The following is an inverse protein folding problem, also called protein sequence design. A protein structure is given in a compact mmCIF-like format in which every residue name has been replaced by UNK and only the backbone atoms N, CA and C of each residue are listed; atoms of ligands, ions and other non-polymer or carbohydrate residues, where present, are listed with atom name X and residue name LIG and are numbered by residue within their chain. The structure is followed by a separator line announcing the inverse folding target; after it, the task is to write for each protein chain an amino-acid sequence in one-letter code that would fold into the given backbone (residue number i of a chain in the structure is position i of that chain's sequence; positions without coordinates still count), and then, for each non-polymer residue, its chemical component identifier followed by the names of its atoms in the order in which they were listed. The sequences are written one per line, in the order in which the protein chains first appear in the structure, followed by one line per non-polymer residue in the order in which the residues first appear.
data_IF_704175848977
#
_entry.id   IF_704175848977
#
_cell.length_a   1.000
_cell.length_b   1.000
_cell.length_c   1.000
_cell.angle_alpha   90.00
_cell.angle_beta   90.00
_cell.angle_gamma   90.00
#
_symmetry.space_group_name_H-M   'P 1'
#
loop_
_entity.id
_entity.type
_entity.pdbx_description
1 polymer ?
#
# COMPACT_ATOMS: atom_id res chain seq x y z
N UNK A 1 -21.30 -1.29 -19.93
CA UNK A 1 -20.26 -0.45 -19.49
C UNK A 1 -19.29 -1.34 -18.05
N UNK A 2 -18.55 -2.21 -18.24
CA UNK A 2 -17.87 -2.89 -17.07
C UNK A 2 -17.33 -1.53 -16.51
N UNK A 3 -17.15 -1.31 -15.08
CA UNK A 3 -17.11 -0.14 -14.08
C UNK A 3 -15.71 -1.18 -13.85
N UNK A 4 -14.76 -1.06 -14.46
CA UNK A 4 -12.87 -1.13 -14.28
C UNK A 4 -12.79 -1.03 -12.40
N UNK A 5 -12.40 -1.90 -11.77
CA UNK A 5 -12.23 -1.75 -10.11
C UNK A 5 -11.21 -0.84 -10.18
N UNK A 6 -12.20 0.18 -9.47
CA UNK A 6 -11.56 1.87 -9.66
C UNK A 6 -10.36 1.63 -8.68
N UNK A 7 -9.23 1.89 -8.58
CA UNK A 7 -8.13 1.75 -7.52
C UNK A 7 -8.64 2.54 -6.17
N UNK A 8 -8.81 2.08 -5.23
CA UNK A 8 -9.72 2.42 -4.37
C UNK A 8 -8.37 3.27 -3.76
N UNK A 9 -7.05 2.95 -3.35
CA UNK A 9 -6.26 3.80 -2.79
C UNK A 9 -6.35 4.94 -3.51
N UNK A 10 -5.73 5.07 -5.11
CA UNK A 10 -6.76 6.39 -5.70
C UNK A 10 -7.15 7.41 -5.82
N UNK A 11 -8.42 7.03 -5.60
CA UNK A 11 -9.78 7.15 -5.00
C UNK A 11 -9.34 8.11 -3.83
N UNK A 12 -9.11 7.37 -2.76
CA UNK A 12 -9.11 8.13 -1.08
C UNK A 12 -7.74 9.40 -1.59
N UNK A 13 -6.56 8.96 -2.44
CA UNK A 13 -5.57 9.89 -2.65
C UNK A 13 -6.27 11.03 -3.18
N UNK A 14 -7.36 10.70 -4.36
CA UNK A 14 -7.91 12.14 -4.80
C UNK A 14 -9.06 12.85 -4.09
N UNK A 15 -9.55 11.99 -2.66
CA UNK A 15 -9.92 12.86 -1.92
C UNK A 15 -9.55 13.25 -1.07
N UNK A 16 -7.98 13.06 -0.71
CA UNK A 16 -7.73 14.07 0.25
C UNK A 16 -6.85 15.38 -0.77
N UNK A 17 -6.47 15.06 -2.02
CA UNK A 17 -6.33 16.41 -2.80
C UNK A 17 -7.32 17.48 -2.75
N UNK A 18 -8.90 16.72 -3.18
CA UNK A 18 -10.05 17.59 -3.20
C UNK A 18 -10.31 18.22 -1.54
N UNK A 19 -10.04 17.58 -0.63
CA UNK A 19 -10.00 18.19 0.31
C UNK A 19 -8.86 19.32 0.97
N UNK A 20 -7.78 19.12 0.33
CA UNK A 20 -6.86 20.27 0.60
C UNK A 20 -7.08 21.39 -0.54
N UNK A 21 -7.88 21.68 -1.52
CA UNK A 21 -8.11 22.43 -2.66
C UNK A 21 -9.34 23.40 -1.57
N UNK A 22 -10.39 22.09 -1.27
CA UNK A 22 -11.47 22.87 -0.82
C UNK A 22 -11.23 23.82 0.65
N UNK A 23 -9.91 23.35 1.27
CA UNK A 23 -9.52 23.93 2.32
C UNK A 23 -8.77 25.43 2.13
N UNK A 24 -7.97 25.38 0.75
CA UNK A 24 -7.38 26.60 0.34
C UNK A 24 -8.62 26.80 -0.25
N UNK A 25 -10.03 27.14 -0.28
CA UNK A 25 -11.15 28.01 -0.71
C UNK A 25 -11.76 27.62 -2.14
N UNK A 26 -10.94 26.36 -2.74
CA UNK A 26 -11.54 26.32 -3.85
C UNK A 26 -12.59 25.52 -4.07
N UNK A 27 -13.83 26.40 -4.56
CA UNK A 27 -15.10 25.38 -5.12
C UNK A 27 -15.12 24.32 -6.36
N UNK A 28 -14.19 24.55 -7.01
CA UNK A 28 -14.10 23.44 -8.41
C UNK A 28 -12.80 23.49 -8.77
N UNK A 29 -12.25 22.72 -9.33
CA UNK A 29 -11.20 22.40 -9.92
C UNK A 29 -11.33 21.39 -11.14
N UNK A 30 -10.69 21.67 -12.65
CA UNK A 30 -10.44 20.94 -13.75
C UNK A 30 -10.11 19.37 -13.30
N UNK A 31 -10.96 18.54 -14.36
CA UNK A 31 -10.73 17.04 -13.68
C UNK A 31 -8.94 16.66 -14.24
N UNK A 32 -8.78 17.32 -14.89
CA UNK A 32 -7.33 17.19 -15.74
C UNK A 32 -6.05 17.43 -14.53
N UNK A 33 -6.67 19.18 -14.28
CA UNK A 33 -5.63 19.41 -13.15
C UNK A 33 -5.57 17.97 -11.74
N UNK A 34 -7.26 18.32 -11.76
CA UNK A 34 -7.12 17.52 -10.36
C UNK A 34 -6.09 16.27 -10.12
N UNK A 35 -6.90 15.37 -11.25
CA UNK A 35 -6.05 14.44 -11.82
C UNK A 35 -4.36 14.01 -11.19
N UNK A 36 -3.77 15.36 -12.29
CA UNK A 36 -2.12 15.70 -12.10
C UNK A 36 -1.74 15.88 -10.84
N UNK A 37 -2.36 16.59 -9.99
CA UNK A 37 -2.13 16.85 -8.88
C UNK A 37 -2.06 15.71 -7.77
N UNK A 38 -3.14 14.50 -8.13
CA UNK A 38 -2.80 12.81 -7.62
C UNK A 38 -1.89 12.56 -7.87
N UNK A 39 -1.45 12.18 -9.41
CA UNK A 39 0.04 11.62 -9.82
C UNK A 39 1.16 12.57 -9.43
N UNK A 40 0.82 13.98 -8.62
CA UNK A 40 1.95 14.86 -8.03
C UNK A 40 2.15 14.10 -6.65
N UNK A 41 0.73 13.99 -5.99
CA UNK A 41 0.98 13.76 -4.51
C UNK A 41 1.56 12.25 -4.37
N UNK A 42 1.27 11.63 -5.09
CA UNK A 42 1.91 9.78 -5.05
C UNK A 42 3.02 9.78 -5.34
N UNK A 43 3.44 10.45 -6.38
CA UNK A 43 5.12 10.79 -6.60
C UNK A 43 5.93 11.18 -5.42
N UNK A 44 5.62 12.76 -4.84
CA UNK A 44 6.15 12.81 -3.75
C UNK A 44 6.01 12.09 -2.43
N UNK A 45 4.97 11.04 -2.50
CA UNK A 45 5.57 10.22 -1.03
C UNK A 45 6.41 9.17 -1.42
N UNK A 46 6.01 8.75 -2.73
CA UNK A 46 6.97 7.87 -2.76
C UNK A 46 8.48 8.37 -3.22
N UNK A 47 9.16 9.66 -3.22
CA UNK A 47 10.36 10.28 -3.60
C UNK A 47 10.60 10.50 -1.95
N UNK A 48 10.01 10.71 -0.65
CA UNK A 48 10.05 10.94 0.77
C UNK A 48 10.43 9.40 1.18
N UNK A 49 9.40 8.76 0.71
CA UNK A 49 10.11 7.25 1.51
C UNK A 49 10.88 6.76 -0.08
N UNK A 50 11.56 6.44 -0.95
CA UNK A 50 12.88 6.77 -1.22
C UNK A 50 14.25 7.02 -0.28
N UNK A 51 13.81 8.88 -0.60
CA UNK A 51 14.72 9.54 0.20
C UNK A 51 15.03 8.71 1.35
N UNK A 52 13.85 8.68 2.01
CA UNK A 52 14.19 8.35 3.88
C UNK A 52 14.73 6.57 3.70
N UNK A 53 14.14 6.20 2.75
CA UNK A 53 15.12 4.72 2.68
C UNK A 53 16.53 4.84 2.40
N UNK A 54 17.09 5.72 1.52
CA UNK A 54 18.43 6.10 1.38
C UNK A 54 19.11 6.62 2.52
N UNK A 55 18.73 7.41 3.40
CA UNK A 55 19.41 7.98 4.54
C UNK A 55 18.83 6.49 6.04
N UNK A 56 18.60 5.99 5.97
CA UNK A 56 18.42 4.58 6.90
C UNK A 56 19.46 3.56 5.97
N UNK A 57 19.54 3.11 4.93
CA UNK A 57 20.70 2.53 4.75
C UNK A 57 21.98 2.52 4.58
N UNK A 58 22.39 4.01 4.67
CA UNK A 58 23.38 5.21 4.91
C UNK A 58 23.53 4.42 6.62
N UNK A 59 22.55 4.35 7.24
CA UNK A 59 22.89 4.55 8.38
C UNK A 59 23.19 3.23 8.82
N UNK A 60 22.78 1.94 8.37
CA UNK A 60 23.29 0.23 8.08
C UNK A 60 21.90 0.40 8.67
N UNK A 61 20.95 0.52 8.93
CA UNK A 61 19.29 0.49 9.19
C UNK A 61 18.37 -0.22 8.58
N UNK A 62 17.48 -1.06 8.59
CA UNK A 62 16.26 -1.30 7.38
C UNK A 62 15.53 -0.54 8.19
N UNK A 63 15.09 0.07 9.39
CA UNK A 63 13.86 0.52 9.73
C UNK A 63 14.25 2.22 10.10
N UNK A 64 13.88 3.07 9.33
CA UNK A 64 13.57 4.39 9.45
C UNK A 64 13.09 4.57 10.37
N UNK A 65 14.16 5.73 10.94
CA UNK A 65 13.53 6.87 12.34
C UNK A 65 13.01 7.87 12.14
N UNK A 66 12.68 8.67 13.00
CA UNK A 66 11.77 10.07 12.68
C UNK A 66 13.38 11.24 11.71
N UNK A 67 14.40 10.90 12.38
CA UNK A 67 15.38 11.54 11.85
C UNK A 67 15.71 11.44 10.53
N UNK A 68 15.80 10.13 9.76
CA UNK A 68 16.12 9.84 8.62
C UNK A 68 15.08 10.65 7.42
N UNK A 69 13.44 10.81 7.81
CA UNK A 69 12.29 11.40 7.30
C UNK A 69 12.80 13.19 7.91
N UNK A 70 13.13 13.40 8.85
CA UNK A 70 13.19 15.26 8.73
C UNK A 70 14.78 15.20 7.56
N UNK A 71 15.53 14.06 7.34
CA UNK A 71 16.97 14.43 6.92
C UNK A 71 16.40 14.43 5.43
N UNK A 72 15.41 13.95 4.81
CA UNK A 72 14.74 13.53 3.54
C UNK A 72 14.00 14.50 3.09
N UNK A 73 13.01 15.04 3.67
CA UNK A 73 12.18 16.24 3.65
C UNK A 73 13.40 17.62 3.56
N UNK A 74 14.16 18.13 4.26
CA UNK A 74 15.08 18.77 4.48
C UNK A 74 15.82 18.59 3.07
N UNK A 75 16.60 17.56 2.62
CA UNK A 75 17.06 17.72 1.22
C UNK A 75 16.04 17.97 0.24
N UNK A 76 14.71 17.38 0.19
CA UNK A 76 13.98 17.86 -0.88
C UNK A 76 13.41 19.38 -0.92
N UNK A 77 14.34 20.47 -0.04
CA UNK A 77 13.35 21.37 0.41
C UNK A 77 12.14 21.69 1.08
N UNK A 78 11.41 21.09 1.64
CA UNK A 78 10.38 21.29 2.22
C UNK A 78 11.01 21.71 3.80
N UNK A 79 10.22 23.07 3.90
CA UNK A 79 10.70 23.85 5.29
C UNK A 79 9.85 23.03 6.27
N UNK A 80 9.75 22.86 7.51
CA UNK A 80 9.69 22.02 8.93
C UNK A 80 8.96 23.47 9.75
N UNK A 81 9.27 24.32 9.32
CA UNK A 81 8.88 25.74 9.96
C UNK A 81 7.43 25.59 9.65
N UNK A 82 6.82 25.83 11.29
CA UNK A 82 5.15 25.84 11.04
C UNK A 82 4.26 24.80 11.10
N UNK A 83 4.93 23.36 10.18
CA UNK A 83 4.39 22.19 10.55
C UNK A 83 3.44 22.03 11.91
N UNK A 84 3.51 22.37 12.94
CA UNK A 84 2.52 22.52 13.94
C UNK A 84 1.73 23.26 13.82
N UNK A 85 1.82 24.48 13.41
CA UNK A 85 0.57 25.25 13.52
C UNK A 85 -0.13 24.28 12.21
N UNK A 86 0.46 24.14 11.42
CA UNK A 86 -0.41 23.89 10.18
C UNK A 86 -1.36 22.07 11.06
N UNK A 87 -0.52 21.25 11.39
CA UNK A 87 -1.42 20.25 12.56
C UNK A 87 -2.70 20.49 12.89
N UNK A 88 -2.00 21.41 13.78
CA UNK A 88 -3.00 22.03 14.77
C UNK A 88 -4.56 23.49 14.50
N UNK A 89 -4.16 23.37 12.99
CA UNK A 89 -5.10 24.69 12.26
C UNK A 89 -6.67 24.24 12.63
N UNK A 90 -7.81 25.27 13.29
CA UNK A 90 -9.38 24.99 12.91
C UNK A 90 -9.65 24.84 11.40
N UNK A 91 -10.62 24.09 11.54
CA UNK A 91 -11.16 23.41 10.58
C UNK A 91 -10.71 22.37 9.45
N UNK A 92 -9.90 21.92 10.01
CA UNK A 92 -9.27 20.47 9.46
C UNK A 92 -10.55 19.80 8.34
N UNK A 93 -10.56 19.39 7.50
CA UNK A 93 -11.04 18.29 6.82
C UNK A 93 -10.98 16.76 7.22
N UNK A 94 -11.65 15.86 7.96
CA UNK A 94 -11.23 14.85 8.26
C UNK A 94 -11.85 13.71 7.76
N UNK A 95 -11.03 13.16 6.41
CA UNK A 95 -11.44 12.31 5.43
C UNK A 95 -12.07 10.99 6.35
N UNK A 96 -12.82 10.26 5.90
CA UNK A 96 -13.28 8.92 6.78
C UNK A 96 -12.24 7.71 6.30
N UNK A 97 -12.33 6.74 6.88
CA UNK A 97 -11.10 5.63 7.12
C UNK A 97 -11.75 4.74 6.38
N UNK A 98 -10.81 4.44 5.51
CA UNK A 98 -10.86 3.47 4.52
C UNK A 98 -11.36 2.17 4.83
N UNK A 99 -12.87 1.47 4.31
CA UNK A 99 -13.01 0.11 4.70
C UNK A 99 -12.45 -0.88 4.49
N UNK A 100 -12.07 -1.90 4.98
CA UNK A 100 -10.97 -2.60 5.39
C UNK A 100 -11.12 -3.75 3.97
N UNK A 101 -10.95 -4.60 3.69
CA UNK A 101 -11.47 -5.64 2.47
C UNK A 101 -11.30 -6.51 2.78
N UNK A 102 -12.56 -7.49 3.79
CA UNK A 102 -12.82 -8.81 4.09
C UNK A 102 -12.29 -9.68 2.92
N UNK A 103 -11.10 -10.09 3.10
CA UNK A 103 -10.43 -11.65 2.21
C UNK A 103 -11.16 -12.53 2.73
N UNK A 104 -11.93 -13.26 0.94
CA UNK A 104 -13.37 -14.34 1.64
C UNK A 104 -12.52 -15.50 1.81
N UNK A 105 -12.79 -16.06 2.89
CA UNK A 105 -12.37 -17.36 3.63
C UNK A 105 -12.55 -18.30 2.24
N UNK A 106 -10.74 -18.94 1.75
CA UNK A 106 -10.51 -19.69 0.92
C UNK A 106 -11.51 -21.26 1.67
N UNK A 107 -12.72 -21.58 0.64
CA UNK A 107 -12.99 -22.71 0.98
C UNK A 107 -12.14 -23.82 0.90
N UNK A 108 -12.22 -24.76 2.36
CA UNK A 108 -11.50 -25.96 2.72
C UNK A 108 -11.82 -26.78 1.81
N UNK A 109 -11.14 -26.87 0.54
CA UNK A 109 -11.58 -27.74 -0.55
C UNK A 109 -10.86 -29.40 0.65
N UNK A 110 -11.97 -30.20 1.21
CA UNK A 110 -11.98 -31.26 2.03
C UNK A 110 -11.18 -32.01 0.80
N UNK A 111 -9.54 -31.97 1.47
CA UNK A 111 -8.82 -33.50 0.41
C UNK A 111 -10.04 -35.11 0.44
N UNK A 112 -10.45 -35.50 -0.15
CA UNK A 112 -10.50 -37.03 -0.38
C UNK A 112 -9.74 -37.81 -0.87
N UNK A 113 -8.35 -38.19 -0.24
CA UNK A 113 -7.09 -39.00 -0.52
C UNK A 113 -6.41 -39.21 0.35
N UNK A 114 -6.14 -40.27 0.20
CA UNK A 114 -4.75 -41.00 1.50
C UNK A 114 -3.54 -40.49 0.81
N UNK A 115 -3.31 -40.15 1.99
CA UNK A 115 -1.91 -39.17 2.21
C UNK A 115 -0.79 -40.58 2.10
N UNK A 116 -0.37 -40.46 1.03
CA UNK A 116 0.70 -41.01 0.48
C UNK A 116 2.53 -40.48 0.94
N UNK A 117 2.81 -41.55 1.77
CA UNK A 117 4.48 -41.50 2.57
C UNK A 117 5.41 -40.51 1.61
N UNK A 118 6.20 -39.64 1.64
CA UNK A 118 7.06 -39.25 1.06
C UNK A 118 7.97 -40.33 0.87
N UNK A 119 8.74 -40.58 -0.18
CA UNK A 119 9.75 -41.17 -0.23
C UNK A 119 10.73 -41.58 0.83
N UNK A 120 11.68 -42.20 0.98
CA UNK A 120 12.33 -42.35 2.29
C UNK A 120 13.96 -40.69 2.13
N UNK A 121 14.25 -40.46 1.11
CA UNK A 121 15.06 -39.14 0.43
C UNK A 121 14.61 -37.55 1.36
N UNK A 122 13.08 -38.15 1.16
CA UNK A 122 12.26 -36.66 1.02
C UNK A 122 12.40 -36.70 2.94
N UNK A 123 12.70 -35.43 3.72
CA UNK A 123 12.32 -34.87 4.65
C UNK A 123 10.91 -34.87 4.72
N UNK A 124 10.73 -35.38 6.06
CA UNK A 124 9.01 -36.07 6.43
C UNK A 124 8.41 -34.24 6.80
N UNK A 125 9.02 -32.91 7.64
CA UNK A 125 8.40 -32.18 7.41
C UNK A 125 8.11 -31.11 6.10
N UNK A 126 8.59 -31.81 4.77
CA UNK A 126 8.39 -31.20 4.04
C UNK A 126 6.80 -31.25 3.32
N UNK A 127 5.65 -29.81 2.52
CA UNK A 127 4.57 -30.64 2.49
C UNK A 127 4.57 -31.62 0.95
N UNK A 128 3.39 -32.20 1.00
CA UNK A 128 3.32 -33.35 0.17
C UNK A 128 3.13 -32.91 -1.00
N UNK A 129 3.42 -33.56 -1.88
CA UNK A 129 3.67 -33.36 -3.60
C UNK A 129 1.96 -33.50 -3.96
N UNK A 130 1.55 -32.70 -4.58
CA UNK A 130 0.30 -32.46 -4.87
C UNK A 130 0.27 -33.06 -6.25
N UNK A 131 0.13 -34.40 -5.99
CA UNK A 131 -0.26 -35.50 -7.53
C UNK A 131 -1.65 -34.68 -8.44
N UNK A 132 -1.41 -34.63 -9.67
CA UNK A 132 -2.62 -34.31 -10.32
C UNK A 132 -3.56 -35.54 -10.08
N UNK A 133 -5.07 -35.02 -10.14
CA UNK A 133 -5.97 -36.03 -9.70
C UNK A 133 -6.36 -37.27 -10.74
N UNK A 134 -5.47 -37.28 -12.03
CA UNK A 134 -5.65 -38.12 -13.56
C UNK A 134 -4.85 -38.42 -13.74
N UNK A 135 -3.60 -39.33 -12.67
CA UNK A 135 -2.86 -40.44 -13.12
C UNK A 135 -3.73 -41.65 -12.64
N UNK A 136 -3.98 -42.60 -12.87
CA UNK A 136 -4.93 -44.10 -12.14
C UNK A 136 -3.88 -44.56 -13.32
N UNK A 137 -3.15 -45.71 -12.23
CA UNK A 137 -1.83 -46.54 -12.76
C UNK A 137 -2.84 -47.79 -13.75
N UNK A 138 -2.69 -47.97 -14.99
CA UNK A 138 -2.61 -48.85 -16.13
C UNK A 138 -1.52 -49.69 -15.88
N UNK A 139 -1.99 -51.63 -15.14
CA UNK A 139 -1.31 -52.39 -15.08
C UNK A 139 -0.31 -52.30 -16.12
#
# INVERSE_FOLDING_TARGET
MEVQPSNVRRRVLALAVAASLTEAGFDGADKMALETLVEMMQSLLTEIGNSTKGYCELACRTEPVVGDVIMALINMGVRLDGLEKFAYRPGRIILPAPTTSTQPKQPSILQAGVKLSHPPHIPSHLPPFSRPPCLHPHT
#
